data_IF_789945968415
#
_entry.id   IF_789945968415
#
_cell.length_a   1.000
_cell.length_b   1.000
_cell.length_c   1.000
_cell.angle_alpha   90.00
_cell.angle_beta   90.00
_cell.angle_gamma   90.00
#
_symmetry.space_group_name_H-M   'P 1'
#
loop_
_entity.id
_entity.type
_entity.pdbx_description
1 polymer ?
#
# COMPACT_ATOMS: atom_id res chain seq x y z
N UNK A 1 11.32 -5.25 12.91
CA UNK A 1 12.01 -4.90 14.07
C UNK A 1 10.89 -4.38 14.90
N UNK A 2 10.82 -4.33 16.39
CA UNK A 2 9.55 -4.55 17.44
C UNK A 2 9.62 -2.95 17.17
N UNK A 3 9.95 -2.20 16.96
CA UNK A 3 9.27 -0.73 16.65
C UNK A 3 8.38 -0.36 15.69
N UNK A 4 8.86 -1.76 14.66
CA UNK A 4 8.21 -1.27 13.23
C UNK A 4 7.07 -2.25 13.31
N UNK A 5 6.81 -3.11 14.25
CA UNK A 5 5.58 -3.83 14.92
C UNK A 5 4.73 -2.98 15.61
N UNK A 6 5.32 -2.50 16.41
CA UNK A 6 4.34 -1.49 17.18
C UNK A 6 3.62 -0.11 15.80
N UNK A 7 4.00 0.34 15.20
CA UNK A 7 4.15 1.12 14.16
C UNK A 7 2.79 0.62 13.28
N UNK A 8 2.86 -0.72 13.12
CA UNK A 8 2.05 -1.60 12.17
C UNK A 8 0.88 -1.35 12.97
N UNK A 9 0.65 -2.66 14.34
CA UNK A 9 -0.74 -2.14 15.06
C UNK A 9 -1.43 -1.25 14.96
N UNK A 10 -0.53 -0.08 16.00
CA UNK A 10 -0.72 1.24 15.76
C UNK A 10 -2.01 1.78 14.50
N UNK A 11 -1.26 1.54 13.53
CA UNK A 11 -1.87 1.86 12.28
C UNK A 11 -3.08 0.80 12.24
N UNK A 12 -3.08 -0.13 12.12
CA UNK A 12 -4.22 -1.11 12.01
C UNK A 12 -5.72 -0.33 12.90
N UNK A 13 -5.20 -0.43 14.16
CA UNK A 13 -5.90 -0.43 15.41
C UNK A 13 -6.42 1.35 15.42
N UNK A 14 -5.84 2.16 15.12
CA UNK A 14 -6.18 3.69 14.80
C UNK A 14 -7.23 4.13 14.59
N UNK A 15 -8.77 4.63 15.27
CA UNK A 15 -9.73 5.15 14.73
C UNK A 15 -9.45 6.26 13.70
N UNK A 16 -8.50 7.23 13.83
CA UNK A 16 -8.31 8.60 13.35
C UNK A 16 -7.77 8.51 12.02
N UNK A 17 -8.54 8.77 10.77
CA UNK A 17 -7.55 8.71 9.61
C UNK A 17 -6.21 9.76 9.52
N UNK A 18 -6.21 10.79 10.01
CA UNK A 18 -5.07 11.66 9.67
C UNK A 18 -3.56 10.91 10.48
N UNK A 19 -3.77 10.62 11.92
CA UNK A 19 -3.30 9.74 12.63
C UNK A 19 -2.80 8.48 12.24
N UNK A 20 -3.74 8.07 11.35
CA UNK A 20 -3.23 6.70 10.11
C UNK A 20 -2.61 7.30 9.58
N UNK A 21 -2.01 8.62 8.58
CA UNK A 21 -1.77 8.39 7.84
C UNK A 21 -0.37 8.74 8.19
N UNK A 22 -0.05 9.25 9.38
CA UNK A 22 1.28 10.00 9.74
C UNK A 22 1.69 8.43 10.06
N UNK A 23 1.14 7.41 10.57
CA UNK A 23 1.97 6.21 10.87
C UNK A 23 2.06 5.54 9.90
N UNK A 24 1.26 5.70 8.71
CA UNK A 24 2.19 4.57 7.92
C UNK A 24 3.07 4.91 6.89
N UNK A 25 3.25 6.70 6.92
CA UNK A 25 4.36 7.49 6.84
C UNK A 25 5.27 6.82 6.76
N UNK A 26 5.72 6.99 8.39
CA UNK A 26 6.60 6.16 8.94
C UNK A 26 7.12 5.34 8.36
N UNK A 27 5.91 4.54 7.97
CA UNK A 27 6.41 3.03 7.94
C UNK A 27 6.89 2.47 6.34
N UNK A 28 6.43 3.65 5.74
CA UNK A 28 6.84 3.56 3.60
C UNK A 28 8.32 4.19 4.24
N UNK A 29 8.89 4.97 5.18
CA UNK A 29 10.13 5.54 5.53
C UNK A 29 11.30 4.45 5.74
N UNK A 30 10.28 3.31 6.09
CA UNK A 30 11.67 1.84 7.10
C UNK A 30 11.54 0.61 5.58
N UNK A 31 13.00 0.00 5.74
CA UNK A 31 13.12 -0.76 4.86
C UNK A 31 11.63 -1.93 5.29
N UNK A 32 11.02 -2.60 4.17
CA UNK A 32 10.01 -3.89 4.18
C UNK A 32 10.50 -4.56 4.79
N UNK A 33 9.39 -5.19 5.88
CA UNK A 33 9.61 -6.39 6.64
C UNK A 33 10.08 -7.88 5.53
N UNK A 34 10.87 -8.56 5.79
CA UNK A 34 10.67 -9.63 4.81
C UNK A 34 11.08 -11.25 6.04
N UNK A 35 10.45 -11.25 6.29
CA UNK A 35 8.73 -11.81 5.52
C UNK A 35 7.94 -10.66 5.68
N UNK A 36 6.97 -9.99 4.74
CA UNK A 36 6.30 -9.08 5.03
C UNK A 36 4.95 -9.90 6.45
N UNK A 37 4.46 -8.96 7.32
CA UNK A 37 3.12 -9.60 8.37
C UNK A 37 1.96 -9.64 7.15
N UNK A 38 1.09 -10.67 6.95
CA UNK A 38 0.24 -10.80 6.04
C UNK A 38 -1.22 -10.15 6.41
N UNK A 39 -1.28 -10.41 8.04
CA UNK A 39 -2.68 -9.27 8.48
C UNK A 39 -2.72 -7.59 8.23
N UNK A 40 -1.11 -7.45 7.99
CA UNK A 40 -1.07 -6.02 7.65
C UNK A 40 -1.45 -5.80 5.84
N UNK A 41 -0.63 -6.60 5.45
CA UNK A 41 -0.68 -6.59 3.55
C UNK A 41 -2.26 -6.29 3.24
N UNK A 42 -2.60 -7.40 4.00
CA UNK A 42 -4.23 -7.49 4.03
C UNK A 42 -4.89 -5.98 4.01
N UNK A 43 -5.21 -5.00 5.01
CA UNK A 43 -4.90 -4.16 5.75
C UNK A 43 -4.71 -2.99 4.43
N UNK A 44 -3.80 -3.38 3.78
CA UNK A 44 -3.26 -2.03 2.83
C UNK A 44 -4.19 -2.21 1.68
N UNK A 45 -4.12 -3.55 1.39
CA UNK A 45 -4.80 -4.17 0.08
C UNK A 45 -6.23 -3.79 0.11
N UNK A 46 -6.86 -3.36 1.34
CA UNK A 46 -8.32 -3.14 1.52
C UNK A 46 -8.36 -2.11 1.53
N UNK A 47 -7.88 -1.36 2.32
CA UNK A 47 -7.85 0.32 2.35
C UNK A 47 -6.81 1.28 1.24
N UNK A 48 -6.56 0.53 0.23
CA UNK A 48 -6.20 1.45 -0.86
C UNK A 48 -7.20 1.63 -1.43
N UNK A 49 -8.59 1.08 -1.31
CA UNK A 49 -9.90 1.27 -2.28
C UNK A 49 -10.94 1.32 -1.25
N UNK A 50 -10.81 1.94 -0.14
CA UNK A 50 -11.98 1.77 0.59
C UNK A 50 -12.23 3.54 0.58
N UNK A 51 -13.31 3.76 0.33
CA UNK A 51 -13.95 4.88 -0.05
C UNK A 51 -13.96 5.53 1.42
N UNK A 52 -13.89 5.20 2.66
CA UNK A 52 -13.50 5.83 3.95
C UNK A 52 -12.66 6.11 4.24
N UNK A 53 -11.22 5.93 3.74
CA UNK A 53 -10.14 6.04 3.22
C UNK A 53 -10.07 7.36 2.79
N UNK A 54 -9.44 8.97 3.31
CA UNK A 54 -8.78 10.28 2.62
C UNK A 54 -7.83 9.53 1.56
N UNK A 55 -7.56 10.23 0.58
CA UNK A 55 -7.04 9.93 -0.70
C UNK A 55 -5.11 9.76 -0.31
N UNK A 56 -5.38 10.61 0.73
CA UNK A 56 -3.65 10.86 1.37
C UNK A 56 -3.41 9.14 2.06
N UNK A 57 -4.18 8.18 2.60
CA UNK A 57 -4.25 6.99 3.31
C UNK A 57 -4.00 6.18 2.15
N UNK A 58 -5.19 6.46 1.19
CA UNK A 58 -5.18 5.20 0.49
C UNK A 58 -4.19 5.21 -0.52
N UNK A 59 -3.39 6.40 -1.03
CA UNK A 59 -2.12 6.23 -1.74
C UNK A 59 -0.56 5.49 -0.91
N UNK A 60 -1.13 5.67 0.10
CA UNK A 60 0.12 5.25 1.07
C UNK A 60 -0.35 4.03 1.20
N UNK A 61 -1.32 3.18 1.70
CA UNK A 61 -1.70 1.75 1.57
C UNK A 61 -1.59 1.12 0.29
N UNK A 62 -1.47 2.43 -0.90
CA UNK A 62 -1.29 1.51 -2.18
C UNK A 62 0.69 1.31 -2.47
N UNK A 63 1.27 2.01 -1.87
CA UNK A 63 2.81 1.99 -2.33
C UNK A 63 3.31 1.18 -0.97
N UNK A 64 2.54 0.48 -0.36
CA UNK A 64 3.25 -0.47 1.06
C UNK A 64 3.24 -1.83 0.50
N UNK A 65 1.42 -1.81 0.12
CA UNK A 65 1.02 -2.90 -0.66
C UNK A 65 2.13 -3.47 -1.89
N UNK A 66 2.47 -2.30 -2.82
CA UNK A 66 3.44 -2.83 -3.46
C UNK A 66 4.90 -2.97 -2.94
N UNK A 67 5.35 -2.56 -1.93
CA UNK A 67 6.74 -3.00 -1.07
C UNK A 67 6.67 -4.13 -0.82
N UNK A 68 5.37 -4.68 0.11
CA UNK A 68 5.26 -6.10 1.02
C UNK A 68 5.32 -6.68 -0.13
N UNK A 69 5.15 -6.85 -1.36
CA UNK A 69 4.62 -8.06 -2.18
C UNK A 69 6.02 -8.25 -3.45
N UNK A 70 6.57 -6.94 -2.63
CA UNK A 70 7.89 -7.41 -3.96
C UNK A 70 8.24 -8.60 -3.88
N UNK A 71 8.56 -9.24 -2.32
CA UNK A 71 9.05 -10.78 -3.02
C UNK A 71 7.81 -11.66 -2.57
N UNK A 72 6.51 -11.45 -3.41
CA UNK A 72 5.38 -12.45 -2.96
C UNK A 72 5.03 -12.41 -3.98
N UNK A 73 5.45 -13.13 -5.45
CA UNK A 73 5.16 -13.11 -6.87
C UNK A 73 3.70 -13.02 -7.21
N UNK A 74 2.82 -13.95 -6.08
CA UNK A 74 1.23 -14.35 -6.40
C UNK A 74 0.61 -13.19 -5.49
N UNK A 75 0.99 -12.61 -4.29
CA UNK A 75 0.76 -11.69 -4.12
C UNK A 75 0.76 -10.09 -4.60
N UNK A 76 2.16 -10.23 -5.38
CA UNK A 76 2.15 -9.26 -6.59
C UNK A 76 0.93 -9.11 -7.34
N UNK A 77 0.58 -9.98 -7.91
CA UNK A 77 0.23 -10.15 -9.25
C UNK A 77 -1.46 -9.86 -8.93
N UNK A 78 -1.71 -10.20 -8.14
CA UNK A 78 -3.16 -9.70 -7.30
C UNK A 78 -3.51 -8.13 -7.26
N UNK A 79 -1.86 -7.52 -6.47
CA UNK A 79 -2.52 -6.51 -6.76
C UNK A 79 -2.57 -5.66 -8.21
N UNK A 80 -1.62 -5.98 -8.53
CA UNK A 80 -1.53 -5.43 -10.04
C UNK A 80 -3.13 -5.64 -10.63
N UNK A 81 -3.68 -6.75 -10.64
CA UNK A 81 -5.03 -7.14 -10.86
C UNK A 81 -5.31 -5.61 -10.64
N UNK A 82 -6.09 -5.91 -9.43
CA UNK A 82 -6.75 -4.49 -8.54
C UNK A 82 -6.28 -3.45 -8.74
N UNK A 83 -5.06 -3.10 -9.20
CA UNK A 83 -4.55 -1.70 -9.99
C UNK A 83 -5.19 -1.29 -11.28
N UNK A 84 -4.96 -2.85 -11.85
CA UNK A 84 -5.74 -2.89 -13.30
C UNK A 84 -6.97 -2.40 -13.70
N UNK A 85 -7.95 -2.86 -12.77
CA UNK A 85 -9.27 -2.87 -13.20
C UNK A 85 -9.45 -1.36 -12.32
N UNK A 86 -8.95 -0.47 -12.06
CA UNK A 86 -9.31 0.73 -11.92
C UNK A 86 -9.28 1.69 -12.74
N UNK A 87 -10.44 2.87 -12.93
CA UNK A 87 -10.68 3.42 -13.61
C UNK A 87 -9.92 4.62 -13.44
N UNK A 88 -8.96 4.89 -14.33
CA UNK A 88 -8.00 6.37 -13.99
C UNK A 88 -8.60 7.55 -14.08
N UNK A 89 -9.75 8.01 -15.07
CA UNK A 89 -10.74 9.10 -14.95
C UNK A 89 -11.39 8.76 -13.49
N UNK A 90 -11.51 8.10 -12.70
CA UNK A 90 -12.50 8.19 -11.40
C UNK A 90 -11.66 8.38 -10.85
N UNK A 91 -10.45 8.34 -10.52
CA UNK A 91 -9.33 8.65 -9.36
C UNK A 91 -9.10 10.15 -9.07
N UNK A 92 -9.19 10.18 -8.31
CA UNK A 92 -8.30 11.97 -7.65
C UNK A 92 -6.76 11.76 -8.04
N UNK A 93 -6.25 13.16 -8.34
CA UNK A 93 -4.76 13.22 -9.05
C UNK A 93 -4.21 12.38 -8.20
N UNK A 94 -3.98 12.29 -6.75
CA UNK A 94 -3.05 11.52 -6.02
C UNK A 94 -2.92 10.22 -6.17
N UNK A 95 -4.03 9.48 -6.33
CA UNK A 95 -4.07 8.12 -6.02
C UNK A 95 -3.71 7.84 -8.04
N UNK A 96 -4.36 8.46 -8.92
CA UNK A 96 -3.95 8.37 -10.22
C UNK A 96 -2.22 8.13 -10.72
N UNK A 97 -1.74 9.04 -9.68
CA UNK A 97 0.10 9.38 -9.77
C UNK A 97 0.30 7.99 -9.19
N UNK A 98 -0.02 7.43 -7.97
CA UNK A 98 0.90 6.40 -7.57
C UNK A 98 0.09 5.25 -8.31
N UNK A 99 -0.27 4.93 -8.95
CA UNK A 99 -1.54 3.79 -9.58
C UNK A 99 -0.29 3.19 -10.64
N UNK A 100 -0.25 4.73 -11.46
CA UNK A 100 0.38 4.76 -12.42
C UNK A 100 1.94 4.42 -12.21
N UNK A 101 2.53 5.43 -11.24
CA UNK A 101 3.65 4.85 -11.03
C UNK A 101 4.18 3.11 -10.65
N UNK A 102 2.92 2.75 -9.62
CA UNK A 102 3.27 1.41 -8.76
C UNK A 102 3.07 0.53 -10.17
N UNK A 103 2.13 0.79 -11.26
CA UNK A 103 2.45 -0.23 -12.33
C UNK A 103 3.66 -0.12 -13.07
N UNK A 104 3.93 1.13 -13.33
CA UNK A 104 5.24 1.14 -14.00
C UNK A 104 6.58 0.60 -13.46
N UNK A 105 6.53 0.17 -12.25
CA UNK A 105 7.66 0.23 -11.36
C UNK A 105 7.63 -1.58 -11.59
N UNK A 106 6.00 -2.13 -11.38
CA UNK A 106 6.23 -3.73 -11.66
C UNK A 106 6.73 -3.75 -13.16
N UNK A 107 6.27 -3.28 -14.25
CA UNK A 107 6.55 -3.15 -15.42
C UNK A 107 8.14 -3.05 -15.58
N UNK A 108 8.90 -2.67 -14.85
CA UNK A 108 10.14 -2.54 -15.20
C UNK A 108 10.63 -3.99 -14.47
N UNK A 109 10.36 -4.13 -12.91
CA UNK A 109 11.04 -5.52 -12.55
C UNK A 109 11.01 -6.46 -13.38
N UNK A 110 9.60 -6.84 -14.06
CA UNK A 110 9.58 -7.33 -14.45
C UNK A 110 10.16 -8.14 -16.04
N UNK A 111 11.23 -7.01 -16.37
CA UNK A 111 11.45 -6.94 -17.20
C UNK A 111 13.10 -7.36 -17.24
N UNK A 112 13.30 -7.52 -15.87
CA UNK A 112 14.90 -7.46 -15.77
C UNK A 112 14.59 -9.45 -15.36
#
# INVERSE_FOLDING_TARGET
SRKQEELIDAAMTCPHSGKRRMILNLICQQPAADPPRVDFLDFCMERMISREEPPGVQSLCMKLAYQLTRSIPELQQELRTILEIMEPDLLVPAIRSVRKNTLKAMKTKKNR
#
